data_IF_063348837971
#
_entry.id   IF_063348837971
#
_cell.length_a   1.000
_cell.length_b   1.000
_cell.length_c   1.000
_cell.angle_alpha   90.00
_cell.angle_beta   90.00
_cell.angle_gamma   90.00
#
_symmetry.space_group_name_H-M   'P 1'
#
loop_
_entity.id
_entity.type
_entity.pdbx_description
1 polymer ?
#
# COMPACT_ATOMS: atom_id res chain seq x y z
N UNK A 1 8.23 0.14 -4.55
CA UNK A 1 7.29 0.42 -4.76
C UNK A 1 6.68 -0.34 -6.00
N UNK A 2 5.00 -0.22 -6.03
CA UNK A 2 4.43 -1.16 -7.09
C UNK A 2 4.89 -0.88 -8.32
N UNK A 3 4.52 0.37 -9.30
CA UNK A 3 4.55 1.30 -10.12
C UNK A 3 4.74 2.86 -9.78
N UNK A 4 5.16 3.37 -10.87
CA UNK A 4 5.57 5.03 -10.36
C UNK A 4 4.02 5.67 -10.61
N UNK A 5 2.99 5.28 -11.61
CA UNK A 5 1.91 5.47 -11.71
C UNK A 5 0.80 4.13 -11.64
N UNK A 6 -0.37 4.52 -10.53
CA UNK A 6 -0.91 2.90 -10.21
C UNK A 6 -2.43 3.73 -9.84
N UNK A 7 -3.07 2.43 -10.56
CA UNK A 7 -4.67 2.77 -9.58
C UNK A 7 -4.67 1.65 -8.35
N UNK A 8 -5.07 2.00 -7.57
CA UNK A 8 -5.24 1.42 -6.40
C UNK A 8 -6.42 1.38 -5.87
N UNK A 9 -7.01 0.50 -5.49
CA UNK A 9 -8.11 -0.05 -5.57
C UNK A 9 -8.87 -0.37 -3.97
N UNK A 10 -9.56 -0.42 -3.53
CA UNK A 10 -10.10 0.05 -1.91
C UNK A 10 -11.45 -0.50 -1.90
N UNK A 11 -11.96 -1.83 -1.37
CA UNK A 11 -13.18 -2.37 -1.54
C UNK A 11 -13.79 -2.10 0.20
N UNK A 12 -15.03 -1.40 -0.06
CA UNK A 12 -15.92 -0.86 0.81
C UNK A 12 -17.41 -1.52 0.96
N UNK A 13 -17.88 -1.58 1.92
CA UNK A 13 -18.98 -2.02 2.25
C UNK A 13 -19.90 -1.38 1.54
N UNK A 14 -21.03 -1.87 0.64
CA UNK A 14 -22.34 -0.89 0.27
C UNK A 14 -22.88 0.26 0.93
N UNK A 15 -22.64 -0.33 2.26
CA UNK A 15 -23.66 0.78 3.56
C UNK A 15 -22.52 1.85 4.12
N UNK A 16 -21.69 1.49 3.61
CA UNK A 16 -20.51 2.75 4.02
C UNK A 16 -20.66 4.40 3.44
N UNK A 17 -20.69 4.88 4.40
CA UNK A 17 -20.94 6.77 4.66
C UNK A 17 -19.60 7.71 3.78
N UNK A 18 -18.78 6.77 3.38
CA UNK A 18 -17.75 7.08 2.08
C UNK A 18 -17.75 7.36 0.81
N UNK A 19 -18.93 6.42 0.66
CA UNK A 19 -19.36 6.22 -0.86
C UNK A 19 -19.75 7.26 -1.64
N UNK A 20 -20.87 8.55 -0.87
CA UNK A 20 -21.19 9.58 -1.50
C UNK A 20 -19.82 10.48 -1.70
N UNK A 21 -19.00 10.92 -0.41
CA UNK A 21 -18.13 11.46 -0.23
C UNK A 21 -17.00 11.50 -1.36
N UNK A 22 -16.81 9.91 -1.76
CA UNK A 22 -15.82 9.54 -2.74
C UNK A 22 -16.08 9.74 -4.18
N UNK A 23 -17.26 9.42 -4.49
CA UNK A 23 -18.32 9.70 -5.89
C UNK A 23 -18.38 11.19 -5.78
N UNK A 24 -18.43 12.27 -4.73
CA UNK A 24 -18.65 13.36 -4.99
C UNK A 24 -17.24 14.18 -5.42
N UNK A 25 -16.51 13.60 -5.08
CA UNK A 25 -15.22 13.93 -5.23
C UNK A 25 -14.55 13.51 -6.39
N UNK A 26 -15.40 12.71 -7.55
CA UNK A 26 -14.99 12.41 -8.72
C UNK A 26 -14.24 11.03 -8.95
N UNK A 27 -14.16 10.21 -7.73
CA UNK A 27 -13.28 8.67 -8.06
C UNK A 27 -14.47 7.76 -8.46
N UNK A 28 -14.10 7.47 -9.36
CA UNK A 28 -14.09 5.74 -10.25
C UNK A 28 -14.64 4.71 -9.29
N UNK A 29 -16.19 4.33 -8.93
CA UNK A 29 -17.14 3.49 -7.63
C UNK A 29 -17.41 2.29 -8.71
N UNK A 30 -17.13 0.87 -9.01
CA UNK A 30 -18.09 -0.07 -9.32
C UNK A 30 -17.78 -1.37 -8.33
N UNK A 31 -19.56 -2.05 -8.99
CA UNK A 31 -19.69 -3.46 -7.89
C UNK A 31 -18.30 -4.13 -7.77
N UNK A 32 -18.05 -4.49 -7.03
CA UNK A 32 -17.28 -5.82 -6.12
C UNK A 32 -17.58 -7.21 -7.34
N UNK A 33 -16.54 -7.36 -8.07
CA UNK A 33 -16.70 -8.87 -8.59
C UNK A 33 -16.80 -10.11 -8.30
N UNK A 34 -16.24 -9.77 -7.10
CA UNK A 34 -16.17 -10.92 -6.16
C UNK A 34 -17.11 -11.41 -4.81
N UNK A 35 -17.92 -10.09 -4.54
CA UNK A 35 -18.70 -10.07 -3.31
C UNK A 35 -19.49 -9.25 -3.40
N UNK A 36 -21.44 -9.44 -3.29
CA UNK A 36 -22.22 -8.84 -3.62
C UNK A 36 -22.86 -7.16 -2.50
N UNK A 37 -22.11 -7.10 -1.48
CA UNK A 37 -22.33 -6.46 -0.73
C UNK A 37 -21.12 -5.57 -0.55
N UNK A 38 -19.89 -5.34 -1.76
CA UNK A 38 -18.89 -4.39 -1.28
C UNK A 38 -18.98 -3.54 -2.89
N UNK A 39 -18.37 -2.66 -2.62
CA UNK A 39 -17.86 -1.55 -3.91
C UNK A 39 -16.49 -1.50 -3.75
N UNK A 40 -15.79 -1.26 -4.99
CA UNK A 40 -14.45 -1.08 -5.30
C UNK A 40 -14.23 0.43 -5.54
N UNK A 41 -13.56 1.25 -5.05
CA UNK A 41 -13.30 2.74 -5.87
C UNK A 41 -12.17 2.59 -5.95
N UNK A 42 -11.38 2.93 -7.30
CA UNK A 42 -10.47 3.55 -7.87
C UNK A 42 -9.60 4.59 -7.69
N UNK A 43 -8.31 4.92 -7.27
CA UNK A 43 -7.77 6.43 -6.52
C UNK A 43 -6.42 6.14 -7.49
N UNK A 44 -6.21 7.13 -8.41
CA UNK A 44 -5.06 7.04 -8.93
C UNK A 44 -4.16 7.55 -8.23
N UNK A 45 -2.90 7.33 -7.94
CA UNK A 45 -1.52 7.35 -7.56
C UNK A 45 -0.70 7.73 -8.47
N UNK A 46 0.33 8.31 -8.02
CA UNK A 46 1.75 9.05 -8.71
C UNK A 46 2.78 9.17 -7.69
N UNK A 47 3.51 8.00 -7.51
CA UNK A 47 4.67 8.16 -6.47
C UNK A 47 6.02 9.35 -6.78
N UNK A 48 5.82 10.50 -5.93
CA UNK A 48 6.93 11.97 -6.85
C UNK A 48 8.16 11.42 -6.57
N UNK A 49 8.92 10.32 -5.28
CA UNK A 49 9.96 9.69 -5.86
C UNK A 49 10.30 8.11 -6.14
N UNK A 50 9.54 7.66 -7.06
CA UNK A 50 9.78 6.87 -7.97
C UNK A 50 11.30 6.46 -8.68
N UNK A 51 11.59 5.35 -8.27
CA UNK A 51 12.94 5.34 -9.08
C UNK A 51 13.10 4.33 -9.58
N UNK A 52 12.61 2.93 -8.78
CA UNK A 52 12.41 1.88 -9.23
C UNK A 52 11.01 0.95 -8.95
N UNK A 53 10.92 -0.06 -9.31
CA UNK A 53 9.89 -1.15 -9.16
C UNK A 53 10.55 -2.10 -8.28
N UNK A 54 9.82 -2.73 -7.77
CA UNK A 54 9.74 -4.62 -7.01
C UNK A 54 10.42 -5.14 -8.17
N UNK A 55 9.97 -5.33 -9.83
CA UNK A 55 10.57 -5.52 -10.70
C UNK A 55 11.93 -5.38 -11.28
N UNK A 56 12.60 -4.42 -10.70
CA UNK A 56 13.75 -4.19 -11.07
C UNK A 56 14.75 -4.18 -9.88
N UNK A 57 14.35 -4.77 -9.14
CA UNK A 57 15.29 -5.29 -7.42
C UNK A 57 15.79 -6.25 -7.74
N UNK A 58 16.72 -7.07 -8.11
CA UNK A 58 16.97 -8.54 -7.72
C UNK A 58 16.83 -8.99 -6.59
N UNK A 59 16.36 -10.37 -5.98
CA UNK A 59 16.46 -11.38 -4.88
C UNK A 59 17.86 -10.59 -4.23
N UNK A 60 18.96 -10.33 -4.66
CA UNK A 60 20.02 -10.67 -4.32
C UNK A 60 19.96 -9.01 -2.93
N UNK A 61 19.74 -7.92 -3.90
CA UNK A 61 19.34 -7.32 -3.24
C UNK A 61 18.17 -6.58 -2.48
N UNK A 62 17.12 -7.17 -2.42
CA UNK A 62 16.35 -7.16 -1.42
C UNK A 62 16.62 -8.25 0.05
N UNK A 63 17.49 -9.11 -0.11
CA UNK A 63 18.11 -9.44 0.70
C UNK A 63 19.27 -8.82 1.29
N UNK A 64 20.34 -8.24 0.79
CA UNK A 64 21.20 -7.55 1.13
C UNK A 64 20.74 -6.00 2.33
N UNK A 65 19.55 -5.76 1.44
CA UNK A 65 19.27 -4.16 2.81
C UNK A 65 18.37 -4.97 3.62
N UNK A 66 17.85 -6.98 3.56
CA UNK A 66 17.04 -6.48 4.86
C UNK A 66 18.21 -7.07 5.99
N UNK A 67 19.91 -7.59 5.16
CA UNK A 67 20.64 -7.75 6.38
C UNK A 67 21.51 -6.82 7.11
N UNK A 68 21.26 -4.96 6.09
CA UNK A 68 21.89 -4.14 6.57
C UNK A 68 20.96 -3.62 7.95
N UNK A 69 19.56 -3.78 7.54
CA UNK A 69 18.68 -3.25 8.83
C UNK A 69 18.72 -4.13 10.04
N UNK A 70 18.96 -5.62 9.35
CA UNK A 70 19.15 -6.54 10.54
C UNK A 70 19.91 -6.34 11.50
N UNK A 71 21.26 -6.04 10.59
CA UNK A 71 22.38 -5.86 11.88
C UNK A 71 22.46 -4.43 12.01
N UNK A 72 22.19 -3.43 12.10
CA UNK A 72 22.55 -2.18 11.90
C UNK A 72 21.31 -1.24 12.53
N UNK A 73 19.81 -1.50 12.72
CA UNK A 73 18.77 -1.38 12.81
C UNK A 73 18.40 -1.96 14.03
N UNK A 74 17.29 -3.62 13.50
CA UNK A 74 16.28 -4.16 14.16
C UNK A 74 17.22 -5.52 14.74
N UNK A 75 16.98 -5.09 16.66
CA UNK A 75 17.72 -5.99 17.22
C UNK A 75 16.69 -7.36 17.65
N UNK A 76 15.77 -7.61 16.91
CA UNK A 76 14.66 -7.85 16.68
C UNK A 76 14.56 -8.93 15.11
N UNK A 77 13.23 -8.86 14.76
CA UNK A 77 13.31 -9.61 13.32
C UNK A 77 13.31 -8.77 12.46
N UNK A 78 13.69 -8.28 11.06
CA UNK A 78 13.30 -7.58 9.70
C UNK A 78 12.34 -8.73 8.91
N UNK A 79 10.88 -7.80 9.23
CA UNK A 79 9.78 -8.75 8.19
C UNK A 79 9.79 -8.34 6.68
N UNK A 80 10.33 -9.16 5.91
CA UNK A 80 10.41 -9.15 4.47
C UNK A 80 9.90 -10.18 3.59
N UNK A 81 9.60 -10.04 2.93
CA UNK A 81 9.05 -10.62 1.65
C UNK A 81 10.19 -10.51 0.54
N UNK A 82 11.00 -11.03 0.54
CA UNK A 82 11.61 -11.53 -0.92
C UNK A 82 10.89 -11.93 -2.55
N UNK A 83 10.62 -11.09 -3.51
CA UNK A 83 9.56 -11.55 -4.20
C UNK A 83 11.23 -11.83 -5.44
N UNK A 84 10.61 -12.52 -5.82
CA UNK A 84 11.39 -13.50 -7.51
C UNK A 84 10.84 -13.59 -8.89
N UNK A 85 11.30 -13.23 -9.66
CA UNK A 85 11.21 -13.42 -10.98
C UNK A 85 11.46 -14.46 -11.44
N UNK A 86 10.98 -15.79 -12.37
CA UNK A 86 11.27 -17.15 -12.77
C UNK A 86 12.60 -17.45 -12.61
N UNK A 87 12.89 -16.57 -13.41
CA UNK A 87 14.58 -16.88 -13.83
C UNK A 87 15.53 -16.76 -12.54
N UNK A 88 15.03 -15.69 -11.72
CA UNK A 88 15.74 -15.55 -10.50
C UNK A 88 15.44 -16.88 -9.44
N UNK A 89 14.61 -17.77 -9.42
CA UNK A 89 13.82 -18.66 -8.85
C UNK A 89 15.19 -19.87 -8.54
N UNK A 90 16.12 -20.23 -9.39
CA UNK A 90 17.14 -21.41 -8.97
C UNK A 90 18.38 -20.72 -8.29
N UNK A 91 17.99 -19.36 -7.89
CA UNK A 91 19.60 -18.60 -7.47
C UNK A 91 18.75 -18.62 -5.32
N UNK A 92 17.22 -18.98 -4.95
CA UNK A 92 17.30 -18.52 -4.19
C UNK A 92 17.37 -19.82 -3.23
N UNK A 93 18.26 -21.31 -3.39
CA UNK A 93 18.61 -21.43 -2.82
C UNK A 93 20.06 -21.00 -2.37
N UNK A 94 21.31 -20.73 -2.68
CA UNK A 94 22.15 -19.64 -2.67
C UNK A 94 21.54 -18.19 -1.73
N UNK A 95 20.95 -17.60 -1.53
CA UNK A 95 20.46 -16.74 -1.41
C UNK A 95 20.06 -16.86 -0.01
N UNK A 96 19.54 -18.00 0.44
CA UNK A 96 19.32 -18.66 1.78
C UNK A 96 20.66 -18.95 2.64
N UNK A 97 21.48 -19.52 1.56
CA UNK A 97 22.77 -19.93 2.27
C UNK A 97 23.66 -18.63 2.43
N UNK A 98 23.38 -17.60 1.75
CA UNK A 98 23.79 -16.29 1.93
C UNK A 98 23.65 -15.58 3.70
N UNK A 99 22.15 -15.78 3.35
CA UNK A 99 21.55 -15.31 4.80
C UNK A 99 21.48 -15.96 6.06
N UNK A 100 21.76 -17.11 6.06
CA UNK A 100 21.66 -18.41 7.29
C UNK A 100 22.27 -17.74 8.29
N UNK A 101 22.95 -16.92 8.83
CA UNK A 101 23.94 -16.26 9.80
C UNK A 101 23.38 -15.04 9.96
N UNK A 102 22.91 -14.18 9.21
CA UNK A 102 22.26 -12.98 9.07
C UNK A 102 21.14 -12.67 9.35
N UNK A 103 19.92 -13.38 8.56
CA UNK A 103 18.73 -12.75 9.11
C UNK A 103 17.75 -14.21 9.31
N UNK A 104 17.26 -13.59 10.68
CA UNK A 104 16.25 -14.60 11.34
C UNK A 104 15.24 -15.22 11.00
N UNK A 105 14.42 -14.87 9.87
CA UNK A 105 14.16 -15.23 9.07
C UNK A 105 13.33 -14.26 7.39
N UNK A 106 13.24 -14.98 6.97
CA UNK A 106 12.94 -14.04 5.28
C UNK A 106 11.36 -15.34 4.39
N UNK A 107 10.53 -14.41 4.10
CA UNK A 107 9.79 -15.16 2.94
C UNK A 107 9.98 -14.77 1.51
N UNK A 108 9.40 -15.98 1.02
CA UNK A 108 9.86 -15.75 -0.71
C UNK A 108 8.32 -15.79 -1.60
N UNK A 109 8.12 -14.78 -2.29
CA UNK A 109 7.13 -14.82 -2.82
C UNK A 109 7.13 -14.64 -4.62
N UNK A 110 6.88 -15.41 -5.61
CA UNK A 110 6.84 -15.12 -7.21
C UNK A 110 5.82 -14.40 -7.53
N UNK A 111 7.13 -13.17 -8.08
CA UNK A 111 6.46 -12.24 -8.89
C UNK A 111 5.13 -13.17 -9.92
N UNK A 112 3.95 -13.40 -9.93
CA UNK A 112 2.97 -13.46 -11.27
C UNK A 112 2.22 -12.51 -11.43
N UNK A 113 1.85 -12.59 -12.64
CA UNK A 113 0.98 -11.25 -13.08
C UNK A 113 -0.68 -11.88 -12.43
N UNK A 114 -1.38 -11.39 -11.79
CA UNK A 114 -2.21 -11.83 -11.45
C UNK A 114 -3.74 -12.05 -12.44
N UNK A 115 -4.48 -12.96 -11.72
CA UNK A 115 -5.58 -13.06 -12.59
C UNK A 115 -6.41 -12.42 -12.35
N UNK A 116 -7.06 -11.81 -11.38
CA UNK A 116 -7.73 -10.55 -10.52
C UNK A 116 -8.15 -9.70 -11.69
N UNK A 117 -9.96 -9.91 -12.33
CA UNK A 117 -10.51 -8.59 -12.70
C UNK A 117 -10.44 -7.52 -11.91
N UNK A 118 -10.37 -6.90 -10.93
CA UNK A 118 -9.92 -6.23 -10.24
C UNK A 118 -8.94 -6.37 -9.09
N UNK A 119 -8.02 -5.78 -9.26
CA UNK A 119 -6.27 -5.84 -9.00
C UNK A 119 -6.04 -4.27 -7.83
N UNK A 120 -5.90 -5.11 -6.49
CA UNK A 120 -5.83 -4.06 -5.65
C UNK A 120 -4.61 -3.04 -6.23
N UNK A 121 -3.64 -3.32 -6.88
CA UNK A 121 -2.83 -2.05 -8.14
C UNK A 121 -3.26 -2.76 -9.22
N UNK A 122 -3.09 -1.60 -9.90
CA UNK A 122 -3.04 -1.82 -11.47
C UNK A 122 -2.20 -0.59 -12.28
N UNK A 123 -0.90 -0.82 -12.55
CA UNK A 123 -0.24 -0.18 -13.21
C UNK A 123 -0.90 0.68 -14.27
N UNK A 124 -0.77 1.75 -14.79
CA UNK A 124 -1.41 2.64 -15.31
C UNK A 124 -0.08 3.35 -16.06
N UNK A 125 -0.52 4.46 -17.44
CA UNK A 125 0.46 5.19 -17.76
C UNK A 125 0.11 6.89 -17.55
N UNK A 126 0.85 7.50 -17.20
CA UNK A 126 1.43 8.84 -16.69
C UNK A 126 -0.28 9.44 -17.45
N UNK A 127 -0.14 9.46 -18.86
CA UNK A 127 -1.49 9.97 -19.47
C UNK A 127 -2.62 9.49 -18.57
N UNK A 128 -2.81 8.05 -18.45
CA UNK A 128 -3.92 7.67 -17.69
C UNK A 128 -4.19 8.34 -16.53
N UNK A 129 -3.39 8.29 -15.62
CA UNK A 129 -3.10 9.13 -14.30
C UNK A 129 -3.57 10.52 -14.68
N UNK A 130 -3.68 11.03 -15.32
CA UNK A 130 -3.54 12.82 -15.66
C UNK A 130 -4.90 12.51 -15.97
N UNK A 131 -5.41 12.09 -16.45
CA UNK A 131 -6.73 11.77 -17.09
C UNK A 131 -7.62 11.46 -15.97
N UNK A 132 -7.57 10.68 -15.58
CA UNK A 132 -7.74 10.26 -13.73
C UNK A 132 -8.01 11.38 -13.06
N UNK A 133 -7.05 11.82 -12.66
CA UNK A 133 -6.95 12.84 -11.95
C UNK A 133 -6.80 14.35 -11.94
N UNK A 134 -7.25 14.58 -13.16
CA UNK A 134 -8.20 15.60 -13.68
C UNK A 134 -9.64 15.67 -13.04
N UNK A 135 -10.25 15.00 -12.91
CA UNK A 135 -11.71 14.74 -12.71
C UNK A 135 -12.40 14.95 -11.36
N UNK A 136 -10.99 14.57 -10.52
CA UNK A 136 -10.82 15.00 -9.01
C UNK A 136 -10.82 15.54 -8.17
N UNK A 137 -11.16 15.43 -7.15
CA UNK A 137 -11.75 17.07 -6.03
C UNK A 137 -10.92 16.47 -4.87
N UNK A 138 -10.69 17.50 -3.80
CA UNK A 138 -10.28 17.54 -2.74
C UNK A 138 -11.52 16.67 -1.90
N UNK A 139 -10.81 15.23 -1.30
CA UNK A 139 -11.98 14.23 -0.78
C UNK A 139 -12.13 14.90 1.01
N UNK A 140 -13.05 15.61 1.02
CA UNK A 140 -13.65 15.89 2.44
C UNK A 140 -13.98 14.75 3.57
N UNK A 141 -13.64 14.35 4.15
CA UNK A 141 -14.71 13.43 5.00
C UNK A 141 -15.20 14.24 6.78
N UNK A 142 -15.36 15.32 6.89
CA UNK A 142 -15.50 15.98 7.92
C UNK A 142 -16.89 15.09 9.05
N UNK A 143 -17.83 14.86 7.89
CA UNK A 143 -19.01 14.53 8.32
C UNK A 143 -18.90 12.72 8.64
N UNK A 144 -18.31 11.92 8.07
CA UNK A 144 -18.43 10.39 8.03
C UNK A 144 -18.40 10.40 9.91
N UNK A 145 -19.18 9.23 9.83
CA UNK A 145 -19.03 8.40 11.49
C UNK A 145 -18.70 7.45 11.33
N UNK A 146 -17.89 6.95 10.23
CA UNK A 146 -16.70 6.04 10.09
C UNK A 146 -15.21 6.17 10.79
N UNK A 147 -15.12 7.33 11.77
CA UNK A 147 -13.59 7.55 11.99
C UNK A 147 -13.22 6.63 13.26
N UNK A 148 -12.12 6.46 13.13
CA UNK A 148 -11.46 5.31 14.22
C UNK A 148 -11.46 7.11 15.04
N UNK A 149 -11.96 6.75 16.02
CA UNK A 149 -11.32 7.62 16.70
C UNK A 149 -9.94 7.08 17.61
N UNK A 150 -8.93 7.85 17.48
CA UNK A 150 -7.76 7.52 18.32
C UNK A 150 -7.87 7.52 19.90
N UNK A 151 -7.32 7.17 20.17
CA UNK A 151 -7.12 7.17 21.85
C UNK A 151 -7.55 8.54 22.45
N UNK A 152 -8.49 9.23 22.89
CA UNK A 152 -8.99 10.25 23.20
C UNK A 152 -8.09 10.97 24.07
N UNK A 153 -6.88 10.23 25.08
CA UNK A 153 -6.32 10.36 26.28
C UNK A 153 -5.37 10.23 26.50
N UNK A 154 -4.39 10.52 27.36
CA UNK A 154 -2.86 10.42 27.40
C UNK A 154 -2.79 8.56 27.42
N UNK A 155 -1.82 8.63 26.44
CA UNK A 155 -0.32 7.38 26.41
C UNK A 155 0.55 7.58 27.58
N UNK A 156 0.44 6.25 27.59
CA UNK A 156 1.20 5.87 28.67
C UNK A 156 3.12 6.84 28.84
N UNK A 157 2.95 7.69 27.70
CA UNK A 157 3.85 8.48 28.20
C UNK A 157 3.75 9.88 28.45
N UNK A 158 2.07 10.34 29.01
CA UNK A 158 2.43 11.45 29.82
C UNK A 158 1.89 12.75 29.04
N UNK A 159 1.40 12.16 27.24
CA UNK A 159 1.59 13.86 26.56
C UNK A 159 -0.24 13.49 26.21
N UNK A 160 -0.82 14.16 26.85
CA UNK A 160 -2.24 14.38 26.49
C UNK A 160 -2.63 15.81 25.04
N UNK A 161 -3.15 14.71 24.39
CA UNK A 161 -3.68 15.83 23.17
C UNK A 161 -5.04 16.88 23.70
N UNK A 162 -4.96 18.01 23.39
CA UNK A 162 -6.01 18.75 24.10
C UNK A 162 -6.36 19.24 22.32
N UNK A 163 -7.99 19.32 22.99
CA UNK A 163 -8.86 19.62 21.82
C UNK A 163 -8.59 20.89 21.27
N UNK A 164 -8.13 21.27 19.93
CA UNK A 164 -7.96 22.78 19.30
C UNK A 164 -9.46 22.56 18.82
N UNK A 165 -10.31 23.48 19.01
CA UNK A 165 -11.27 23.81 18.73
C UNK A 165 -11.12 24.86 17.14
N UNK A 166 -11.21 24.51 15.96
CA UNK A 166 -10.84 24.87 14.93
C UNK A 166 -12.43 25.82 14.23
N UNK A 167 -13.32 25.72 15.01
CA UNK A 167 -14.39 26.34 14.46
C UNK A 167 -14.48 28.10 14.87
N UNK A 168 -13.53 28.44 15.18
CA UNK A 168 -12.73 29.58 15.60
C UNK A 168 -12.13 30.68 14.50
N UNK A 169 -12.21 30.33 13.56
CA UNK A 169 -11.53 31.27 12.68
C UNK A 169 -12.51 32.11 11.38
#
# INVERSE_FOLDING_TARGET
PHSEYYIRRIRLSKNSDLIEHIKNAGYKIEDDSYSPNTVVAEFPIHEKHFNRSKNEVSIWEQAANAIDYQRLWSDNQVSITITFKSEEAEQIKHVLQFCEDKLKSASFLPIKEHGYKQAPYEEITKEQYEELSANTKPLFLDETKDRAIGVKFCDADGVCEVSIDFSKK
#
